data_IF_636653280035
#
_entry.id   IF_636653280035
#
_cell.length_a   1.000
_cell.length_b   1.000
_cell.length_c   1.000
_cell.angle_alpha   90.00
_cell.angle_beta   90.00
_cell.angle_gamma   90.00
#
_symmetry.space_group_name_H-M   'P 1'
#
loop_
_entity.id
_entity.type
_entity.pdbx_description
1 polymer ?
#
# COMPACT_ATOMS: atom_id res chain seq x y z
N UNK A 1 19.86 -26.10 -13.25
CA UNK A 1 18.43 -26.62 -13.46
C UNK A 1 18.61 -25.15 -13.04
N UNK A 2 17.49 -24.72 -13.41
CA UNK A 2 17.46 -23.05 -13.15
C UNK A 2 16.02 -23.50 -12.34
N UNK A 3 16.01 -22.76 -11.13
CA UNK A 3 14.46 -22.38 -10.37
C UNK A 3 13.96 -21.86 -10.93
N UNK A 4 12.59 -21.94 -11.62
CA UNK A 4 11.13 -20.79 -11.91
C UNK A 4 10.98 -20.91 -11.03
N UNK A 5 11.05 -19.77 -9.62
CA UNK A 5 9.78 -19.47 -8.75
C UNK A 5 8.42 -19.11 -9.49
N UNK A 6 7.75 -19.88 -9.35
CA UNK A 6 6.53 -19.64 -9.39
C UNK A 6 5.56 -18.60 -8.35
N UNK A 7 5.38 -17.20 -8.40
CA UNK A 7 4.89 -16.24 -7.47
C UNK A 7 3.50 -17.34 -7.67
N UNK A 8 3.38 -16.99 -6.07
CA UNK A 8 1.96 -17.66 -5.77
C UNK A 8 0.84 -16.71 -5.87
N UNK A 9 0.06 -17.43 -6.27
CA UNK A 9 -1.31 -16.65 -6.80
C UNK A 9 -1.99 -16.48 -5.68
N UNK A 10 -1.49 -14.87 -5.25
CA UNK A 10 -2.29 -13.93 -4.25
C UNK A 10 -3.56 -14.23 -4.52
N UNK A 11 -4.58 -14.75 -3.87
CA UNK A 11 -5.97 -14.64 -3.76
C UNK A 11 -6.26 -13.36 -3.34
N UNK A 12 -6.95 -12.10 -3.88
CA UNK A 12 -7.07 -10.84 -3.54
C UNK A 12 -8.59 -10.71 -3.14
N UNK A 13 -8.39 -11.13 -1.85
CA UNK A 13 -10.15 -10.61 -0.78
C UNK A 13 -10.29 -9.36 -0.91
N UNK A 14 -11.74 -8.89 -0.69
CA UNK A 14 -12.69 -7.55 -0.74
C UNK A 14 -11.42 -6.35 -0.20
N UNK A 15 -10.59 -6.90 0.86
CA UNK A 15 -9.77 -6.07 1.24
C UNK A 15 -8.00 -5.53 0.11
N UNK A 16 -8.84 -4.91 -0.61
CA UNK A 16 -7.67 -4.48 -1.57
C UNK A 16 -6.18 -4.36 -0.53
N UNK A 17 -5.62 -5.35 -0.21
CA UNK A 17 -4.55 -4.51 0.15
C UNK A 17 -3.11 -4.28 -1.00
N UNK A 18 -3.69 -2.52 -0.64
CA UNK A 18 -3.10 -1.70 -1.83
C UNK A 18 -1.39 -1.55 -1.20
N UNK A 19 -1.00 -3.04 -2.17
CA UNK A 19 0.72 -2.65 -2.15
C UNK A 19 0.73 -1.80 -3.51
N UNK A 20 2.55 -1.60 -3.16
CA UNK A 20 2.85 -0.23 -4.29
C UNK A 20 3.89 -1.65 -5.20
N UNK A 21 4.46 -1.19 -5.99
CA UNK A 21 5.09 -1.65 -7.17
C UNK A 21 6.59 -0.21 -7.39
N UNK A 22 7.87 -0.82 -7.44
CA UNK A 22 9.02 -0.65 -7.09
C UNK A 22 8.86 -0.07 -8.43
N UNK A 23 8.95 1.75 -8.72
CA UNK A 23 9.16 2.21 -10.15
C UNK A 23 10.07 1.65 -10.93
N UNK A 24 11.15 1.68 -10.08
CA UNK A 24 12.67 1.22 -11.13
C UNK A 24 12.90 -1.06 -11.37
N UNK A 25 12.88 -1.49 -10.15
CA UNK A 25 12.72 -2.85 -10.02
C UNK A 25 11.35 -3.54 -10.20
N UNK A 26 10.48 -3.15 -10.22
CA UNK A 26 9.06 -3.49 -10.32
C UNK A 26 8.77 -4.40 -9.09
N UNK A 27 9.60 -4.19 -8.44
CA UNK A 27 9.44 -4.88 -7.20
C UNK A 27 8.20 -5.14 -6.15
N UNK A 28 7.53 -5.83 -5.99
CA UNK A 28 6.09 -5.59 -4.94
C UNK A 28 6.56 -5.38 -3.93
N UNK A 29 6.13 -3.85 -3.13
CA UNK A 29 5.98 -3.86 -1.52
C UNK A 29 4.73 -3.81 -0.78
N UNK A 30 4.81 -4.23 0.11
CA UNK A 30 3.40 -4.81 0.96
C UNK A 30 3.62 -3.45 2.05
N UNK A 31 4.49 -3.12 2.28
CA UNK A 31 4.24 -1.90 3.40
C UNK A 31 5.19 -0.83 2.86
N UNK A 32 4.94 0.20 3.18
CA UNK A 32 6.03 1.45 3.07
C UNK A 32 6.37 1.39 4.34
N UNK A 33 7.22 1.83 4.24
CA UNK A 33 8.69 2.41 5.50
C UNK A 33 8.15 3.18 6.07
N UNK A 34 7.29 4.09 6.13
CA UNK A 34 6.50 4.67 7.03
C UNK A 34 5.63 5.40 6.48
N UNK A 35 4.61 5.97 7.44
CA UNK A 35 3.42 6.71 6.79
C UNK A 35 2.98 7.87 7.77
N UNK A 36 2.85 9.22 6.83
CA UNK A 36 2.51 10.18 7.68
C UNK A 36 1.05 10.81 7.46
N UNK A 37 0.15 10.84 8.37
CA UNK A 37 -1.50 11.49 8.22
C UNK A 37 -0.74 13.07 8.01
N UNK A 38 -1.06 13.54 6.86
CA UNK A 38 -0.63 15.36 6.22
C UNK A 38 -2.21 16.24 6.56
N UNK A 39 -3.26 15.31 6.36
CA UNK A 39 -4.17 16.11 6.61
C UNK A 39 -5.29 15.01 7.14
N UNK A 40 -6.70 15.47 7.31
CA UNK A 40 -7.64 14.61 7.90
C UNK A 40 -7.83 13.49 6.93
N UNK A 41 -8.01 13.78 5.66
CA UNK A 41 -7.86 12.30 4.69
C UNK A 41 -6.69 12.52 3.82
N UNK A 42 -5.61 12.84 4.09
CA UNK A 42 -4.74 12.61 3.26
C UNK A 42 -3.66 11.87 3.70
N UNK A 43 -3.11 10.31 3.46
CA UNK A 43 -1.88 10.14 4.25
C UNK A 43 -0.59 10.02 2.67
N UNK A 44 0.42 10.01 3.37
CA UNK A 44 1.96 10.20 2.64
C UNK A 44 2.27 8.91 2.93
N UNK A 45 2.41 8.10 2.16
CA UNK A 45 3.59 7.20 2.07
C UNK A 45 4.97 6.63 1.96
N UNK A 46 6.12 6.76 2.02
CA UNK A 46 7.42 6.60 1.62
C UNK A 46 7.42 5.18 1.78
N UNK A 47 8.45 5.25 0.48
CA UNK A 47 8.86 3.31 0.07
C UNK A 47 10.32 3.54 -0.04
N UNK A 48 10.52 2.40 0.74
CA UNK A 48 12.27 1.59 0.40
C UNK A 48 11.83 0.93 0.11
N UNK A 49 12.31 0.19 -1.16
CA UNK A 49 12.71 -1.01 -2.00
C UNK A 49 13.71 -1.91 -1.28
N UNK A 50 13.49 -2.79 -0.92
CA UNK A 50 14.61 -3.55 0.07
C UNK A 50 15.59 -4.59 -1.39
N UNK A 51 14.89 -4.64 -2.49
CA UNK A 51 15.33 -4.86 -3.61
C UNK A 51 16.79 -4.60 -4.75
N UNK A 52 16.44 -2.95 -4.63
CA UNK A 52 17.33 -2.27 -5.41
C UNK A 52 17.74 -0.86 -4.40
N UNK A 53 17.29 -0.58 -3.56
CA UNK A 53 17.59 0.68 -2.77
C UNK A 53 16.70 1.51 -3.31
N UNK A 54 15.54 1.48 -4.56
CA UNK A 54 15.31 3.24 -4.29
C UNK A 54 13.87 3.55 -3.48
N UNK A 55 14.57 4.86 -3.46
CA UNK A 55 13.21 5.45 -2.44
C UNK A 55 12.22 6.21 -2.79
N UNK A 56 10.90 6.25 -3.04
CA UNK A 56 10.01 7.16 -3.55
C UNK A 56 8.63 7.26 -2.35
N UNK A 57 7.72 8.07 -2.53
CA UNK A 57 6.89 8.37 -2.27
C UNK A 57 5.34 8.43 -3.14
N UNK A 58 4.19 8.39 -2.06
CA UNK A 58 2.81 7.85 -2.89
C UNK A 58 1.92 8.76 -1.71
N UNK A 59 1.05 9.23 -2.47
CA UNK A 59 0.02 10.06 -1.21
C UNK A 59 -1.91 9.11 -1.82
N UNK A 60 -2.37 8.57 -0.64
CA UNK A 60 -3.90 8.63 -0.87
C UNK A 60 -4.63 9.65 -0.24
N UNK A 61 -5.81 9.44 -0.95
CA UNK A 61 -7.05 10.14 0.04
C UNK A 61 -8.05 9.16 0.70
N UNK A 62 -8.21 9.01 1.73
CA UNK A 62 -9.06 8.04 2.80
C UNK A 62 -10.04 8.59 2.13
N UNK A 63 -11.35 7.74 1.85
CA UNK A 63 -12.63 7.95 1.93
C UNK A 63 -12.89 8.64 3.21
N UNK A 64 -13.54 10.08 2.86
CA UNK A 64 -14.79 10.40 3.72
C UNK A 64 -15.75 9.61 4.81
N UNK A 65 -15.25 8.84 5.98
CA UNK A 65 -15.74 8.22 6.54
C UNK A 65 -17.09 9.31 6.93
N UNK A 66 -18.84 9.07 6.57
CA UNK A 66 -19.79 9.50 6.68
C UNK A 66 -19.81 9.67 8.39
N UNK A 67 -20.17 10.17 8.98
CA UNK A 67 -20.37 10.18 10.59
C UNK A 67 -21.57 9.03 10.43
N UNK A 68 -21.39 8.04 11.18
CA UNK A 68 -22.70 6.90 11.10
C UNK A 68 -23.36 7.75 11.88
N UNK A 69 -24.34 7.75 11.55
CA UNK A 69 -25.51 8.17 12.57
C UNK A 69 -25.48 7.16 13.29
N UNK A 70 -25.26 7.05 14.62
CA UNK A 70 -25.50 6.44 15.78
C UNK A 70 -26.91 6.42 15.99
N UNK A 71 -27.27 5.71 15.58
CA UNK A 71 -28.87 5.31 15.96
C UNK A 71 -29.49 4.98 17.20
N UNK A 72 -29.55 5.99 17.71
CA UNK A 72 -30.75 6.08 19.25
C UNK A 72 -31.48 5.06 19.26
N UNK A 73 -31.17 4.65 20.29
CA UNK A 73 -32.41 3.22 20.72
C UNK A 73 -33.86 3.57 20.51
#
# INVERSE_FOLDING_TARGET
MKHHATAPAFSVGPHKIAGSFCPECHDLMIAAAMSQLVKRDVVRHFWACESCGHEFRTTVHLPAVAPEHCCPA
#
